data_IF_350310697961
#
_entry.id   IF_350310697961
#
_cell.length_a   1.000
_cell.length_b   1.000
_cell.length_c   1.000
_cell.angle_alpha   90.00
_cell.angle_beta   90.00
_cell.angle_gamma   90.00
#
_symmetry.space_group_name_H-M   'P 1'
#
loop_
_entity.id
_entity.type
_entity.pdbx_description
1 polymer ?
#
# COMPACT_ATOMS: atom_id res chain seq x y z
N UNK A 1 -18.98 -11.31 7.57
CA UNK A 1 -18.10 -10.20 7.41
C UNK A 1 -17.19 -11.08 6.14
N UNK A 2 -17.07 -10.05 4.75
CA UNK A 2 -16.32 -10.11 3.92
C UNK A 2 -14.65 -10.51 4.91
N UNK A 3 -13.99 -11.44 4.07
CA UNK A 3 -12.72 -11.26 3.93
C UNK A 3 -11.71 -10.23 4.22
N UNK A 4 -11.92 -9.30 3.04
CA UNK A 4 -11.32 -7.62 3.14
C UNK A 4 -11.76 -6.51 3.83
N UNK A 5 -13.10 -6.37 4.93
CA UNK A 5 -13.55 -6.12 5.30
C UNK A 5 -12.55 -4.82 5.97
N UNK A 6 -13.09 -3.98 6.03
CA UNK A 6 -12.13 -2.41 6.79
C UNK A 6 -10.48 -2.64 6.40
N UNK A 7 -10.14 -3.20 4.70
CA UNK A 7 -9.24 -3.06 4.59
C UNK A 7 -8.92 -2.28 3.10
N UNK A 8 -8.09 -1.68 3.21
CA UNK A 8 -7.77 -1.02 1.46
C UNK A 8 -6.71 -2.07 0.87
N UNK A 9 -7.31 -2.16 -0.64
CA UNK A 9 -6.28 -2.79 -1.54
C UNK A 9 -5.84 -1.94 -2.26
N UNK A 10 -4.40 -1.87 -2.63
CA UNK A 10 -3.40 -0.83 -3.92
C UNK A 10 -3.34 -1.68 -5.35
N UNK A 11 -3.79 -1.52 -6.24
CA UNK A 11 -4.08 -2.05 -6.99
C UNK A 11 -3.72 -1.40 -8.50
N UNK A 12 -2.52 -1.82 -9.60
CA UNK A 12 -2.30 -1.33 -10.58
C UNK A 12 -2.72 -2.03 -11.80
N UNK A 13 -2.84 -1.33 -12.86
CA UNK A 13 -3.60 -1.41 -13.89
C UNK A 13 -5.32 -1.99 -13.46
N UNK A 14 -5.69 -1.28 -12.71
CA UNK A 14 -6.64 -1.47 -12.09
C UNK A 14 -8.02 -1.66 -13.00
N UNK A 15 -7.80 -1.18 -14.03
CA UNK A 15 -9.12 -0.04 -14.80
C UNK A 15 -9.99 -1.32 -15.76
N UNK A 16 -8.91 -2.39 -16.29
CA UNK A 16 -9.67 -3.42 -16.84
C UNK A 16 -8.53 -4.93 -16.45
N UNK A 17 -9.64 -6.00 -17.30
CA UNK A 17 -8.88 -7.68 -17.33
C UNK A 17 -9.15 -7.96 -15.72
N UNK A 18 -7.71 -8.43 -15.77
CA UNK A 18 -7.62 -9.00 -14.37
C UNK A 18 -7.82 -8.11 -13.11
N UNK A 19 -7.05 -6.72 -13.34
CA UNK A 19 -7.00 -5.73 -11.88
C UNK A 19 -8.18 -5.39 -11.77
N UNK A 20 -9.03 -5.05 -13.13
CA UNK A 20 -10.64 -4.94 -12.62
C UNK A 20 -11.23 -5.99 -12.13
N UNK A 21 -11.44 -6.98 -12.46
CA UNK A 21 -11.47 -8.38 -11.79
C UNK A 21 -11.55 -8.53 -10.31
N UNK A 22 -9.83 -8.23 -10.02
CA UNK A 22 -9.72 -8.48 -8.32
C UNK A 22 -10.19 -7.14 -7.42
N UNK A 23 -10.36 -5.80 -8.11
CA UNK A 23 -10.90 -4.79 -7.83
C UNK A 23 -12.64 -4.88 -7.38
N UNK A 24 -13.09 -5.58 -8.10
CA UNK A 24 -14.53 -6.22 -7.88
C UNK A 24 -14.27 -6.45 -6.74
N UNK A 25 -14.06 -8.22 -7.15
CA UNK A 25 -14.01 -9.31 -6.47
C UNK A 25 -13.30 -8.73 -4.85
N UNK A 26 -12.61 -8.23 -4.15
CA UNK A 26 -12.12 -7.39 -2.93
C UNK A 26 -13.04 -6.70 -2.50
N UNK A 27 -13.69 -5.76 -3.23
CA UNK A 27 -14.81 -4.65 -3.47
C UNK A 27 -16.13 -5.18 -2.47
N UNK A 28 -16.50 -6.63 -2.92
CA UNK A 28 -17.34 -7.40 -3.08
C UNK A 28 -17.20 -8.17 -1.50
N UNK A 29 -16.00 -8.17 -1.02
CA UNK A 29 -14.72 -8.78 0.28
C UNK A 29 -15.23 -7.55 1.39
N UNK A 30 -15.57 -6.47 1.12
CA UNK A 30 -15.68 -5.07 1.89
C UNK A 30 -14.38 -4.60 1.81
N UNK A 31 -13.88 -4.96 0.84
CA UNK A 31 -12.33 -3.33 0.80
C UNK A 31 -12.42 -2.28 -0.14
N UNK A 32 -11.93 -1.49 0.40
CA UNK A 32 -11.90 -0.05 -0.18
C UNK A 32 -10.39 -0.31 -1.57
N UNK A 33 -10.84 0.21 -2.45
CA UNK A 33 -9.65 0.30 -3.74
C UNK A 33 -9.03 1.40 -3.89
N UNK A 34 -7.59 1.59 -3.75
CA UNK A 34 -7.32 2.62 -3.87
C UNK A 34 -6.25 2.59 -5.14
N UNK A 35 -6.07 2.39 -6.68
CA UNK A 35 -5.39 2.45 -7.20
C UNK A 35 -5.32 3.18 -8.90
N UNK A 36 -4.32 2.73 -10.32
CA UNK A 36 -3.93 3.46 -10.80
C UNK A 36 -3.87 2.44 -12.34
N UNK A 37 -4.03 3.83 -13.65
CA UNK A 37 -3.75 2.54 -14.57
C UNK A 37 -3.47 3.96 -15.66
N UNK A 38 -2.61 3.53 -16.48
CA UNK A 38 -1.86 4.72 -17.52
C UNK A 38 -3.18 5.19 -18.22
N UNK A 39 -4.47 4.55 -18.78
CA UNK A 39 -5.39 4.95 -19.48
C UNK A 39 -5.14 5.99 -20.75
N UNK A 40 -3.87 4.93 -21.31
CA UNK A 40 -3.94 5.46 -22.64
C UNK A 40 -3.25 4.41 -23.86
N UNK A 41 -2.89 4.48 -25.09
CA UNK A 41 -2.61 3.78 -25.70
C UNK A 41 -0.90 3.35 -25.88
N UNK A 42 -0.34 2.39 -26.22
CA UNK A 42 1.04 2.46 -25.97
C UNK A 42 1.36 2.00 -27.49
N UNK A 43 2.80 2.47 -28.45
CA UNK A 43 2.92 1.61 -29.32
C UNK A 43 3.68 0.89 -29.32
N UNK A 44 4.08 0.18 -28.07
CA UNK A 44 4.61 -1.15 -27.76
C UNK A 44 3.61 -2.40 -27.35
N UNK A 45 1.98 -1.78 -27.58
CA UNK A 45 1.94 -2.70 -26.89
C UNK A 45 0.08 -3.25 -28.53
N UNK A 46 0.18 -4.68 -28.87
CA UNK A 46 -0.20 -4.61 -29.68
C UNK A 46 -2.31 -4.91 -29.85
N UNK A 47 -2.80 -4.18 -28.54
CA UNK A 47 -3.98 -4.27 -28.23
C UNK A 47 -4.54 -3.23 -27.45
N UNK A 48 -5.68 -2.69 -27.47
CA UNK A 48 -6.24 -1.61 -26.67
C UNK A 48 -5.87 -1.38 -25.22
N UNK A 49 -5.46 -0.86 -24.65
CA UNK A 49 -4.96 -0.33 -23.54
C UNK A 49 -6.63 0.74 -22.84
N UNK A 50 -6.62 0.48 -22.05
CA UNK A 50 -7.26 1.17 -20.69
C UNK A 50 -8.09 2.72 -21.19
N UNK A 51 -8.79 2.71 -21.03
CA UNK A 51 -9.36 4.54 -21.27
C UNK A 51 -9.54 4.93 -20.13
N UNK A 52 -9.89 6.60 -20.28
CA UNK A 52 -10.68 7.39 -18.96
C UNK A 52 -12.09 7.08 -19.01
N UNK A 53 -12.87 6.42 -19.61
CA UNK A 53 -14.03 6.00 -19.72
C UNK A 53 -13.98 4.96 -18.95
N UNK A 54 -12.94 3.77 -18.86
CA UNK A 54 -13.04 2.45 -18.57
C UNK A 54 -12.93 2.71 -16.94
N UNK A 55 -12.20 4.05 -16.68
CA UNK A 55 -11.84 4.18 -15.59
C UNK A 55 -12.90 4.90 -14.35
N UNK A 56 -13.77 5.22 -15.21
CA UNK A 56 -14.73 5.71 -15.09
C UNK A 56 -15.96 4.93 -14.43
N UNK A 57 -16.12 3.93 -15.21
CA UNK A 57 -16.40 2.95 -15.42
C UNK A 57 -16.46 1.54 -14.17
N UNK A 58 -14.79 1.40 -14.11
CA UNK A 58 -14.84 0.69 -13.07
C UNK A 58 -14.75 1.12 -11.69
N UNK A 59 -14.80 2.92 -11.32
CA UNK A 59 -14.82 3.43 -10.26
C UNK A 59 -16.75 3.21 -9.75
N UNK A 60 -18.00 3.53 -10.62
CA UNK A 60 -18.55 3.13 -10.48
C UNK A 60 -19.48 1.61 -10.44
N UNK A 61 -18.60 0.79 -10.74
CA UNK A 61 -18.65 -0.84 -10.45
C UNK A 61 -18.24 -0.62 -9.00
N UNK A 62 -17.42 -0.45 -8.27
CA UNK A 62 -16.77 -0.57 -7.52
C UNK A 62 -17.83 0.28 -6.02
N UNK A 63 -18.07 1.62 -6.33
CA UNK A 63 -19.14 2.35 -5.42
C UNK A 63 -20.37 1.98 -5.39
N UNK A 64 -21.05 1.50 -6.24
CA UNK A 64 -22.24 0.42 -6.67
C UNK A 64 -22.33 -0.71 -5.74
N UNK A 65 -20.84 -1.54 -5.35
CA UNK A 65 -21.11 -2.16 -4.40
C UNK A 65 -20.97 -1.64 -2.46
N UNK A 66 -20.74 -0.54 -2.57
CA UNK A 66 -20.69 0.72 -1.72
C UNK A 66 -19.15 0.62 -0.76
N UNK A 67 -18.20 0.88 -1.79
CA UNK A 67 -16.95 0.51 -1.69
C UNK A 67 -16.72 1.75 -1.89
N UNK A 68 -15.12 2.26 -1.66
CA UNK A 68 -14.65 3.67 -1.86
C UNK A 68 -13.71 3.44 -2.96
N UNK A 69 -13.82 4.00 -4.28
CA UNK A 69 -12.91 3.90 -5.47
C UNK A 69 -12.04 4.92 -5.51
N UNK A 70 -10.77 4.88 -5.44
CA UNK A 70 -9.66 5.95 -5.26
C UNK A 70 -8.70 5.79 -6.50
N UNK A 71 -9.28 5.96 -8.06
CA UNK A 71 -8.66 5.13 -8.80
C UNK A 71 -8.08 6.68 -9.82
N UNK A 72 -6.52 6.46 -10.08
CA UNK A 72 -5.66 7.51 -10.64
C UNK A 72 -5.42 7.55 -12.04
N UNK A 73 -5.60 8.21 -12.93
CA UNK A 73 -4.57 8.23 -13.81
C UNK A 73 -3.20 7.92 -13.90
N UNK A 74 -1.98 7.41 -14.22
CA UNK A 74 -1.14 7.57 -13.68
C UNK A 74 0.07 5.91 -14.66
N UNK A 75 0.87 6.36 -15.18
CA UNK A 75 2.10 5.91 -15.55
C UNK A 75 2.62 5.19 -14.74
N UNK A 76 2.99 3.52 -14.31
CA UNK A 76 3.63 2.75 -13.40
C UNK A 76 4.97 2.91 -13.77
N UNK A 77 5.06 3.10 -14.77
CA UNK A 77 7.07 3.62 -14.89
C UNK A 77 7.29 4.44 -14.31
N UNK A 78 6.86 5.59 -13.76
CA UNK A 78 7.18 6.91 -13.10
C UNK A 78 7.18 7.05 -11.88
N UNK A 79 8.15 6.28 -11.20
CA UNK A 79 8.42 5.86 -9.53
C UNK A 79 7.67 7.14 -8.47
N UNK A 80 7.81 8.51 -9.29
CA UNK A 80 7.40 9.31 -8.09
C UNK A 80 5.88 9.63 -8.36
N UNK A 81 5.20 9.34 -9.62
CA UNK A 81 3.83 9.15 -9.87
C UNK A 81 3.33 8.71 -8.96
N UNK A 82 3.73 7.11 -8.84
CA UNK A 82 2.87 5.97 -8.61
C UNK A 82 3.44 6.06 -6.85
N UNK A 83 4.44 7.11 -6.32
CA UNK A 83 4.65 7.14 -5.01
C UNK A 83 3.84 8.42 -4.31
N UNK A 84 3.47 9.26 -5.25
CA UNK A 84 2.25 10.08 -4.95
C UNK A 84 1.14 9.44 -4.63
N UNK A 85 0.30 8.36 -5.67
CA UNK A 85 -0.95 7.87 -6.02
C UNK A 85 -1.28 7.12 -4.38
N UNK A 86 0.19 5.82 -4.37
CA UNK A 86 0.51 5.40 -3.09
C UNK A 86 -0.07 6.68 -1.48
N UNK A 87 0.87 7.18 -1.70
CA UNK A 87 0.69 8.24 -0.58
C UNK A 87 -1.03 9.20 -0.28
N UNK A 88 -1.02 9.46 -1.41
CA UNK A 88 -2.69 10.13 -1.36
C UNK A 88 -3.91 9.15 -1.19
N UNK A 89 -3.71 7.62 -1.38
CA UNK A 89 -4.44 6.91 -1.06
C UNK A 89 -4.69 6.55 0.31
N UNK A 90 -3.27 6.12 0.40
CA UNK A 90 -3.06 5.87 2.27
C UNK A 90 -3.83 7.08 3.25
N UNK A 91 -3.11 8.40 2.71
CA UNK A 91 -3.72 9.19 3.12
C UNK A 91 -5.59 9.61 3.50
N UNK A 92 -6.57 9.17 2.35
CA UNK A 92 -7.66 8.79 2.64
C UNK A 92 -7.96 7.75 3.18
N UNK A 93 -7.42 6.80 2.85
CA UNK A 93 -7.84 5.23 3.74
C UNK A 93 -7.90 6.10 5.44
N UNK A 94 -6.86 6.24 6.00
CA UNK A 94 -6.33 6.81 7.11
C UNK A 94 -7.56 7.92 7.63
N UNK A 95 -8.04 8.49 6.90
CA UNK A 95 -9.22 9.64 7.09
C UNK A 95 -10.84 8.86 7.37
N UNK A 96 -10.80 7.72 6.60
CA UNK A 96 -11.63 7.16 6.27
C UNK A 96 -12.08 6.06 7.79
N UNK A 97 -10.79 5.24 8.50
CA UNK A 97 -10.57 4.71 9.24
C UNK A 97 -9.52 5.02 10.36
N UNK A 98 -9.97 6.12 11.12
CA UNK A 98 -8.69 6.55 11.98
C UNK A 98 -7.62 6.07 12.80
N UNK A 99 -8.98 5.03 13.40
CA UNK A 99 -7.85 4.00 14.42
C UNK A 99 -6.53 3.51 13.46
N UNK A 100 -6.48 2.74 12.03
CA UNK A 100 -5.24 2.87 11.04
C UNK A 100 -4.04 3.25 11.81
N UNK A 101 -4.75 4.45 11.76
CA UNK A 101 -3.14 5.98 11.96
C UNK A 101 -3.03 5.12 13.55
N UNK A 102 -3.66 5.02 14.30
CA UNK A 102 -2.83 4.45 15.74
C UNK A 102 -1.49 3.10 15.51
N UNK A 103 -1.95 2.04 14.69
CA UNK A 103 -1.32 1.05 14.45
C UNK A 103 -0.09 1.13 13.41
N UNK A 104 0.52 2.72 12.73
CA UNK A 104 0.65 2.99 11.55
C UNK A 104 2.17 3.70 12.89
N UNK A 105 1.35 3.93 13.82
CA UNK A 105 2.86 4.46 14.72
C UNK A 105 3.86 3.41 15.79
N UNK A 106 4.74 4.02 15.31
CA UNK A 106 5.47 3.24 16.35
C UNK A 106 5.70 3.25 18.19
N UNK A 107 5.83 2.18 18.57
CA UNK A 107 5.33 2.21 20.48
C UNK A 107 6.28 2.75 21.33
N UNK A 108 7.37 2.83 20.43
CA UNK A 108 8.58 3.48 20.93
C UNK A 108 8.38 5.14 19.72
N UNK A 109 8.39 5.92 20.96
CA UNK A 109 8.39 7.94 20.46
C UNK A 109 10.02 8.08 20.03
N UNK A 110 9.88 8.07 18.67
CA UNK A 110 10.86 8.48 17.52
C UNK A 110 10.96 9.86 17.44
N UNK A 111 12.10 10.76 18.07
CA UNK A 111 12.73 12.00 18.42
C UNK A 111 11.95 12.63 16.68
N UNK A 112 12.01 12.23 15.78
CA UNK A 112 11.26 12.97 14.41
C UNK A 112 10.25 11.74 13.99
N UNK A 113 9.76 11.01 14.32
CA UNK A 113 8.99 9.74 13.53
C UNK A 113 9.77 8.97 12.91
N UNK A 114 11.15 9.44 12.79
CA UNK A 114 12.27 7.98 12.06
C UNK A 114 13.00 7.54 13.23
N UNK A 115 13.10 6.16 12.01
CA UNK A 115 14.56 5.39 12.97
C UNK A 115 15.99 6.09 12.74
N UNK A 116 16.26 7.00 13.94
CA UNK A 116 17.52 7.08 13.05
C UNK A 116 18.62 6.06 12.53
N UNK A 117 19.69 6.37 11.68
CA UNK A 117 20.74 5.68 11.30
C UNK A 117 21.91 5.15 12.39
N UNK A 118 21.66 6.03 13.57
CA UNK A 118 23.15 5.58 14.70
C UNK A 118 21.80 4.42 15.56
N UNK A 119 20.80 4.19 15.46
CA UNK A 119 19.87 2.92 16.28
C UNK A 119 20.08 1.71 15.49
N UNK A 120 20.15 1.60 14.15
CA UNK A 120 20.69 0.48 13.41
C UNK A 120 22.12 0.47 13.44
N UNK A 121 23.12 1.64 13.59
CA UNK A 121 24.17 1.09 13.55
C UNK A 121 24.68 -0.06 15.43
N UNK A 122 24.07 0.99 15.95
CA UNK A 122 24.42 0.40 17.22
C UNK A 122 23.46 -1.20 17.20
N UNK A 123 22.22 -1.39 16.74
CA UNK A 123 22.18 -2.79 16.68
C UNK A 123 23.46 -3.82 16.20
N UNK A 124 23.83 -3.24 14.97
CA UNK A 124 24.94 -3.75 14.14
C UNK A 124 26.14 -4.01 15.48
N UNK A 125 26.21 -2.95 15.93
CA UNK A 125 27.87 -2.79 16.58
C UNK A 125 27.55 -3.81 17.97
N UNK A 126 25.98 -4.09 18.15
CA UNK A 126 25.79 -5.17 19.34
C UNK A 126 25.93 -6.56 18.59
N UNK A 127 25.66 -6.70 17.42
CA UNK A 127 25.52 -8.59 16.84
C UNK A 127 27.30 -8.31 16.44
N UNK A 128 27.78 -7.88 16.35
CA UNK A 128 29.21 -8.24 15.89
C UNK A 128 30.11 -8.12 17.30
N UNK A 129 29.57 -7.83 18.39
CA UNK A 129 30.52 -7.84 19.69
C UNK A 129 30.46 -9.07 20.19
N UNK A 130 31.42 -9.44 21.18
CA UNK A 130 31.48 -10.51 21.57
C UNK A 130 30.04 -11.13 22.39
N UNK A 131 29.44 -10.24 23.39
CA UNK A 131 27.85 -10.33 23.30
C UNK A 131 26.96 -10.82 22.57
N UNK A 132 27.24 -11.05 21.01
CA UNK A 132 26.54 -11.39 19.83
C UNK A 132 26.72 -12.70 19.64
N UNK A 133 27.60 -13.27 19.87
CA UNK A 133 29.05 -14.29 19.35
C UNK A 133 27.67 -15.75 19.20
N UNK A 134 26.86 -16.07 19.84
CA UNK A 134 26.60 -17.05 19.99
C UNK A 134 24.51 -16.70 18.90
N UNK A 135 24.23 -15.87 18.74
CA UNK A 135 22.83 -15.02 17.94
C UNK A 135 23.62 -15.55 16.20
N UNK A 136 22.82 -16.49 15.74
CA UNK A 136 22.96 -17.03 14.66
C UNK A 136 21.70 -17.65 13.89
N UNK A 137 21.29 -17.13 12.55
CA UNK A 137 20.13 -17.45 12.05
C UNK A 137 18.98 -17.01 12.47
N UNK A 138 19.00 -15.56 13.38
CA UNK A 138 17.86 -15.14 13.67
C UNK A 138 17.80 -13.71 12.52
N UNK A 139 16.58 -13.21 12.75
CA UNK A 139 16.28 -12.39 11.82
C UNK A 139 16.10 -11.07 13.23
N UNK A 140 17.01 -10.17 13.51
CA UNK A 140 16.61 -8.86 14.22
C UNK A 140 16.27 -7.55 13.99
N UNK A 141 14.99 -7.62 14.23
CA UNK A 141 14.11 -6.33 13.85
C UNK A 141 14.16 -5.26 14.27
N UNK A 142 14.59 -4.03 14.11
CA UNK A 142 15.56 -2.47 14.21
C UNK A 142 14.07 -1.68 13.90
N UNK A 143 12.76 -2.26 14.56
CA UNK A 143 11.52 -1.69 14.20
C UNK A 143 10.85 -0.59 14.78
N UNK A 144 11.45 -0.15 16.44
CA UNK A 144 10.74 0.49 17.22
C UNK A 144 9.40 0.26 17.85
N UNK A 145 9.10 -0.99 17.73
CA UNK A 145 8.23 -1.61 17.93
C UNK A 145 7.03 -2.04 17.09
N UNK A 146 6.85 -1.36 15.47
CA UNK A 146 6.62 -1.35 14.72
C UNK A 146 5.76 -3.07 14.28
N UNK A 147 6.86 -4.11 14.66
CA UNK A 147 6.46 -5.43 14.33
C UNK A 147 5.98 -6.08 15.11
N UNK A 148 5.71 -5.13 16.64
CA UNK A 148 5.15 -6.11 17.79
C UNK A 148 3.82 -6.41 17.35
N UNK A 149 3.45 -7.60 17.74
CA UNK A 149 1.80 -7.88 17.90
C UNK A 149 1.92 -7.97 19.49
N UNK A 150 0.41 -6.86 19.92
CA UNK A 150 -0.55 -7.31 20.76
C UNK A 150 -1.21 -8.79 21.20
#
# INVERSE_FOLDING_TARGET
>A
MGLAEGKAAFISGVVRGQGRSHAIRLAEEGADIIGFDICADDDAVEYPLATPADLSETRALIENLGRTASLEIADGREYDVVKSVAASGVARFVQEYPDVAAIMQNPFPLPNGLLEPEGVTNSILHLVSDAGQFITGTEFRVAAGFSSRA
#
